data_IF_859013119996
#
_entry.id   IF_859013119996
#
_cell.length_a   1.000
_cell.length_b   1.000
_cell.length_c   1.000
_cell.angle_alpha   90.00
_cell.angle_beta   90.00
_cell.angle_gamma   90.00
#
_symmetry.space_group_name_H-M   'P 1'
#
loop_
_entity.id
_entity.type
_entity.pdbx_description
1 polymer ?
#
# COMPACT_ATOMS: atom_id res chain seq x y z
N UNK A 1 -12.66 -34.69 7.37
CA UNK A 1 -11.77 -33.79 7.79
C UNK A 1 -10.68 -34.56 8.07
N UNK A 2 -10.31 -35.90 8.50
CA UNK A 2 -9.32 -36.69 8.93
C UNK A 2 -7.95 -36.80 7.31
N UNK A 3 -8.76 -36.23 6.26
CA UNK A 3 -7.91 -36.81 4.88
C UNK A 3 -7.27 -35.80 4.34
N UNK A 4 -7.64 -34.55 4.73
CA UNK A 4 -6.79 -33.13 4.03
C UNK A 4 -5.94 -33.21 5.38
N UNK A 5 -5.49 -33.38 6.30
CA UNK A 5 -4.50 -33.40 7.33
C UNK A 5 -3.46 -34.28 6.91
N UNK A 6 -3.60 -35.49 6.68
CA UNK A 6 -2.92 -36.64 6.38
C UNK A 6 -2.22 -36.30 4.75
N UNK A 7 -2.84 -35.79 3.76
CA UNK A 7 -2.60 -35.04 2.69
C UNK A 7 -1.58 -34.28 2.96
N UNK A 8 -1.53 -32.67 3.67
CA UNK A 8 -0.82 -32.09 3.83
C UNK A 8 0.50 -32.40 4.81
N UNK A 9 0.39 -33.04 5.63
CA UNK A 9 1.26 -34.23 6.52
C UNK A 9 2.43 -34.79 5.51
N UNK A 10 1.94 -35.75 4.73
CA UNK A 10 2.97 -36.30 3.53
C UNK A 10 3.27 -35.64 2.70
N UNK A 11 2.57 -33.89 2.02
CA UNK A 11 3.31 -33.44 1.24
C UNK A 11 4.64 -32.89 1.94
N UNK A 12 4.50 -32.14 3.30
CA UNK A 12 5.59 -31.69 3.29
C UNK A 12 6.64 -32.66 3.97
N UNK A 13 6.03 -34.06 4.29
CA UNK A 13 7.44 -35.24 4.46
C UNK A 13 8.08 -35.46 2.74
N UNK A 14 6.64 -34.85 1.86
CA UNK A 14 8.22 -35.34 0.70
C UNK A 14 8.76 -34.14 0.36
N UNK A 15 8.27 -32.88 0.84
CA UNK A 15 9.11 -31.50 0.59
C UNK A 15 10.62 -31.92 1.27
N UNK A 16 10.32 -32.31 2.68
CA UNK A 16 11.52 -32.34 3.42
C UNK A 16 13.12 -33.49 2.73
N UNK A 17 11.55 -34.45 2.11
CA UNK A 17 12.78 -35.65 1.77
C UNK A 17 13.30 -35.06 0.23
N UNK A 18 12.45 -33.94 -0.11
CA UNK A 18 13.27 -33.46 -1.67
C UNK A 18 14.60 -32.50 -1.28
N UNK A 19 14.61 -31.78 -0.04
CA UNK A 19 15.32 -31.15 -0.18
C UNK A 19 16.79 -31.76 0.18
N UNK A 20 16.45 -32.88 1.27
CA UNK A 20 17.79 -34.06 1.45
C UNK A 20 18.40 -34.59 0.25
N UNK A 21 17.71 -34.93 -1.02
CA UNK A 21 17.92 -35.13 -2.17
C UNK A 21 18.51 -34.47 -3.03
N UNK A 22 18.44 -33.18 -2.43
CA UNK A 22 19.23 -31.66 -3.36
C UNK A 22 20.55 -32.06 -2.88
N UNK A 23 21.19 -32.48 -2.11
CA UNK A 23 22.90 -32.06 -1.96
C UNK A 23 23.46 -33.01 -3.36
N UNK A 24 24.00 -31.77 -3.71
CA UNK A 24 24.79 -31.82 -4.85
C UNK A 24 26.04 -33.06 -4.65
N UNK A 25 25.78 -34.48 -4.85
CA UNK A 25 26.58 -35.17 -5.34
C UNK A 25 26.37 -35.78 -7.30
N UNK A 26 28.00 -35.70 -7.29
CA UNK A 26 28.44 -35.38 -9.26
C UNK A 26 27.62 -36.38 -9.71
N UNK A 27 26.93 -36.03 -11.38
CA UNK A 27 26.66 -36.32 -12.22
C UNK A 27 26.78 -37.92 -12.84
N UNK A 28 25.81 -38.59 -13.38
CA UNK A 28 26.27 -39.26 -14.52
C UNK A 28 24.84 -39.24 -15.30
N UNK A 29 24.75 -39.04 -16.87
CA UNK A 29 23.89 -38.90 -17.91
C UNK A 29 22.96 -39.81 -18.03
N UNK A 30 21.91 -39.91 -18.40
CA UNK A 30 21.00 -41.20 -18.81
C UNK A 30 19.87 -40.33 -19.75
N UNK A 31 19.16 -40.46 -20.88
CA UNK A 31 17.72 -40.16 -21.00
C UNK A 31 16.26 -39.80 -20.20
N UNK A 32 16.53 -40.61 -19.48
CA UNK A 32 15.73 -40.64 -17.66
C UNK A 32 15.57 -39.43 -17.45
N UNK A 33 16.89 -39.15 -16.94
CA UNK A 33 16.93 -37.19 -16.38
C UNK A 33 16.72 -36.59 -17.40
N UNK A 34 16.31 -36.71 -19.04
CA UNK A 34 15.48 -35.35 -19.51
C UNK A 34 13.71 -35.40 -19.18
N UNK A 35 13.66 -36.78 -19.01
CA UNK A 35 12.11 -36.58 -19.16
C UNK A 35 11.33 -36.50 -17.50
N UNK A 36 12.55 -36.56 -16.91
CA UNK A 36 12.48 -35.96 -15.57
C UNK A 36 12.78 -34.51 -15.48
N UNK A 37 13.38 -33.92 -16.25
CA UNK A 37 13.42 -32.72 -16.16
C UNK A 37 12.50 -31.71 -16.74
N UNK A 38 11.80 -32.57 -17.91
CA UNK A 38 10.51 -31.80 -18.81
C UNK A 38 9.52 -31.86 -17.86
N UNK A 39 9.20 -32.56 -17.21
CA UNK A 39 7.85 -32.46 -16.25
C UNK A 39 8.47 -31.96 -14.73
N UNK A 40 9.83 -31.86 -13.79
CA UNK A 40 10.17 -30.76 -13.32
C UNK A 40 9.67 -29.08 -13.30
N UNK A 41 10.23 -29.24 -14.70
CA UNK A 41 10.16 -28.10 -15.44
C UNK A 41 8.26 -27.78 -15.48
N UNK A 42 7.63 -28.48 -16.14
CA UNK A 42 6.41 -28.03 -16.12
C UNK A 42 5.83 -27.98 -15.19
N UNK A 43 6.05 -28.60 -13.71
CA UNK A 43 5.36 -28.28 -12.37
C UNK A 43 5.80 -27.14 -11.70
N UNK A 44 7.10 -26.92 -12.53
CA UNK A 44 7.76 -25.74 -12.19
C UNK A 44 7.10 -24.50 -12.59
N UNK A 45 7.05 -24.06 -14.25
CA UNK A 45 5.60 -23.25 -14.67
C UNK A 45 4.87 -23.58 -14.23
N UNK A 46 3.68 -24.89 -13.70
CA UNK A 46 2.93 -24.26 -13.32
C UNK A 46 2.67 -24.25 -11.63
N UNK A 47 3.68 -24.46 -10.98
CA UNK A 47 4.37 -23.94 -9.71
C UNK A 47 4.17 -22.35 -9.92
N UNK A 48 5.02 -21.91 -11.06
CA UNK A 48 5.58 -20.61 -11.20
C UNK A 48 3.96 -19.66 -11.47
N UNK A 49 2.96 -20.56 -12.44
CA UNK A 49 1.88 -20.28 -12.90
C UNK A 49 0.68 -19.87 -11.54
N UNK A 50 0.93 -20.57 -10.40
CA UNK A 50 -0.07 -20.94 -9.33
C UNK A 50 0.37 -19.65 -8.18
N UNK A 51 1.17 -18.83 -8.76
CA UNK A 51 1.53 -18.16 -8.07
C UNK A 51 1.58 -16.24 -8.83
N UNK A 52 -0.36 -16.61 -9.71
CA UNK A 52 -0.67 -15.53 -10.03
C UNK A 52 -0.68 -14.32 -9.37
N UNK A 53 -0.07 -13.07 -9.60
CA UNK A 53 0.19 -12.25 -8.84
C UNK A 53 -1.52 -11.75 -8.20
N UNK A 54 -1.51 -11.73 -7.15
CA UNK A 54 -3.02 -11.18 -6.83
C UNK A 54 -3.11 -10.13 -6.59
N UNK A 55 -4.33 -9.56 -7.30
CA UNK A 55 -4.66 -7.98 -7.86
C UNK A 55 -5.72 -7.69 -6.81
N UNK A 56 -5.58 -6.38 -6.11
CA UNK A 56 -6.95 -5.47 -5.37
C UNK A 56 -7.27 -4.52 -6.50
N UNK A 57 -8.38 -5.30 -7.57
CA UNK A 57 -8.49 -4.01 -8.89
C UNK A 57 -7.43 -4.06 -9.57
N UNK A 58 -6.75 -2.93 -9.77
CA UNK A 58 -5.73 -3.42 -10.95
C UNK A 58 -4.39 -3.20 -9.82
N UNK A 59 -4.65 -2.87 -8.40
CA UNK A 59 -3.16 -2.97 -7.55
C UNK A 59 -2.52 -4.57 -7.78
N UNK A 60 -0.91 -4.59 -8.12
CA UNK A 60 -0.38 -5.93 -8.16
C UNK A 60 0.31 -5.97 -6.56
N UNK A 61 -0.49 -7.06 -5.74
CA UNK A 61 0.18 -7.55 -4.37
C UNK A 61 1.82 -7.79 -4.40
N UNK A 62 2.41 -7.37 -3.43
CA UNK A 62 3.30 -8.27 -3.38
C UNK A 62 3.84 -9.77 -2.93
N UNK A 63 4.95 -10.74 -3.66
CA UNK A 63 4.53 -11.63 -3.52
C UNK A 63 4.63 -12.30 -1.97
N UNK A 64 5.05 -11.53 -0.86
CA UNK A 64 5.09 -11.51 0.41
C UNK A 64 3.66 -11.42 0.75
N UNK A 65 2.84 -11.20 0.64
CA UNK A 65 0.95 -10.76 0.75
C UNK A 65 0.62 -12.25 0.68
N UNK A 66 1.29 -13.38 0.14
CA UNK A 66 0.53 -14.36 -0.14
C UNK A 66 1.49 -15.75 0.98
N UNK A 67 2.35 -14.88 1.90
CA UNK A 67 2.74 -15.51 2.87
C UNK A 67 2.38 -15.58 4.12
N UNK A 68 1.92 -16.68 4.94
CA UNK A 68 0.80 -16.83 5.98
C UNK A 68 1.10 -16.16 6.90
N UNK A 69 2.57 -16.26 7.47
CA UNK A 69 3.70 -15.31 8.90
C UNK A 69 3.18 -14.06 8.65
N UNK A 70 3.00 -13.37 7.09
CA UNK A 70 3.13 -11.89 7.23
C UNK A 70 1.89 -11.19 7.73
N UNK A 71 0.73 -11.90 8.45
CA UNK A 71 -0.44 -11.68 8.90
C UNK A 71 -0.54 -11.61 9.87
N UNK A 72 0.65 -12.22 10.94
CA UNK A 72 0.65 -12.30 12.24
C UNK A 72 1.84 -11.33 12.76
N UNK A 73 1.68 -10.73 13.87
CA UNK A 73 2.98 -9.97 14.38
C UNK A 73 3.83 -10.90 14.83
N UNK A 74 5.31 -10.19 14.14
CA UNK A 74 6.53 -11.20 14.54
C UNK A 74 6.57 -10.85 16.40
N UNK A 75 7.24 -12.20 17.09
CA UNK A 75 7.74 -12.13 18.06
C UNK A 75 9.31 -11.76 18.31
N UNK A 76 10.02 -12.22 17.63
CA UNK A 76 11.23 -11.69 16.89
C UNK A 76 11.47 -9.71 16.89
N UNK A 77 12.05 -9.46 17.59
CA UNK A 77 12.50 -8.01 16.98
C UNK A 77 12.72 -7.60 16.16
N UNK A 78 14.19 -7.99 15.50
CA UNK A 78 14.66 -7.81 14.17
C UNK A 78 13.44 -8.19 12.91
N UNK A 79 12.71 -9.55 13.20
CA UNK A 79 11.92 -9.86 12.06
C UNK A 79 10.29 -8.69 12.06
N UNK A 80 10.23 -8.58 13.06
CA UNK A 80 9.20 -7.49 13.37
C UNK A 80 9.30 -6.50 12.51
N UNK A 81 11.03 -5.46 12.92
CA UNK A 81 11.10 -4.45 12.33
C UNK A 81 10.93 -4.51 10.54
N UNK A 82 11.58 -5.55 10.13
CA UNK A 82 11.28 -6.06 8.93
C UNK A 82 10.13 -5.85 8.10
N UNK A 83 9.02 -6.71 8.92
CA UNK A 83 7.42 -6.96 8.94
C UNK A 83 6.99 -5.18 8.97
N UNK A 84 7.04 -4.78 9.98
CA UNK A 84 6.34 -3.67 10.09
C UNK A 84 6.69 -2.21 9.09
N UNK A 85 7.91 -2.57 8.36
CA UNK A 85 8.45 -2.04 6.93
C UNK A 85 8.12 -2.22 6.02
N UNK A 86 7.71 -3.01 5.51
CA UNK A 86 7.06 -3.86 4.63
C UNK A 86 5.58 -3.29 4.47
N UNK A 87 4.78 -3.59 5.70
CA UNK A 87 3.90 -3.16 5.78
C UNK A 87 3.52 -1.51 5.47
N UNK A 88 4.41 -0.53 6.19
CA UNK A 88 4.31 0.93 5.88
C UNK A 88 4.35 0.78 4.30
N UNK A 89 5.08 -0.12 3.61
CA UNK A 89 5.98 0.72 2.15
C UNK A 89 4.00 0.19 1.35
N UNK A 90 3.78 -0.95 1.98
CA UNK A 90 2.38 -1.75 1.16
C UNK A 90 1.39 -1.13 1.59
N UNK A 91 1.46 -0.24 2.36
CA UNK A 91 -0.19 0.35 2.80
C UNK A 91 -0.07 1.96 1.95
N UNK A 92 1.71 2.14 2.45
CA UNK A 92 1.57 3.38 1.60
C UNK A 92 1.14 3.88 -0.02
N UNK A 93 1.78 2.69 -0.98
CA UNK A 93 1.77 2.40 -1.82
C UNK A 93 0.09 2.01 -2.34
N UNK A 94 -0.59 1.18 -1.74
CA UNK A 94 -2.17 1.13 -2.13
C UNK A 94 -2.45 1.76 -2.15
N UNK A 95 -2.32 2.67 -0.99
CA UNK A 95 -3.57 4.21 -0.61
C UNK A 95 -3.00 5.18 -1.78
N UNK A 96 -2.04 5.01 -1.83
CA UNK A 96 -1.74 6.42 -3.39
C UNK A 96 -2.51 5.74 -4.46
N UNK A 97 -2.10 4.79 -4.79
CA UNK A 97 -2.81 3.89 -6.07
C UNK A 97 -4.33 3.53 -5.95
N UNK A 98 -5.29 3.90 -4.79
CA UNK A 98 -6.10 3.55 -5.04
C UNK A 98 -6.80 5.03 -3.92
N UNK A 99 -6.05 6.06 -4.22
CA UNK A 99 -6.42 6.95 -3.89
C UNK A 99 -6.87 7.21 -2.39
N UNK A 100 -6.90 6.09 -1.63
CA UNK A 100 -7.35 6.36 0.02
C UNK A 100 -6.93 7.02 1.18
N UNK A 101 -7.50 7.30 1.63
CA UNK A 101 -6.64 8.69 2.58
C UNK A 101 -7.32 7.83 3.74
N UNK A 102 -8.11 7.58 4.31
CA UNK A 102 -8.66 7.09 5.88
C UNK A 102 -8.55 5.68 5.50
N UNK A 103 -8.25 5.01 6.89
CA UNK A 103 -7.90 3.69 7.25
C UNK A 103 -8.53 4.05 8.59
N UNK A 104 -9.93 3.36 8.97
CA UNK A 104 -10.43 2.36 9.78
C UNK A 104 -9.70 1.52 10.51
N UNK A 105 -9.73 1.53 11.76
CA UNK A 105 -8.99 0.09 12.24
C UNK A 105 -9.68 -0.65 12.58
N UNK A 106 -11.48 -0.27 12.86
CA UNK A 106 -12.42 -1.46 12.78
C UNK A 106 -12.64 -1.77 11.44
N UNK A 107 -12.81 -1.03 10.79
CA UNK A 107 -13.78 -1.11 9.26
C UNK A 107 -12.96 -2.34 8.36
N UNK A 108 -13.55 -2.81 7.70
CA UNK A 108 -12.74 -3.66 6.66
C UNK A 108 -11.78 -2.58 5.54
N UNK A 109 -10.68 -3.30 5.27
CA UNK A 109 -9.80 -2.71 4.42
C UNK A 109 -8.88 -3.70 4.02
N UNK A 110 -8.67 -3.88 2.44
CA UNK A 110 -8.35 -5.07 1.55
C UNK A 110 -7.21 -5.21 1.90
N UNK A 111 -6.42 -4.36 2.36
CA UNK A 111 -4.83 -5.12 2.68
C UNK A 111 -4.86 -5.78 3.98
N UNK A 112 -5.94 -5.75 4.87
CA UNK A 112 -6.32 -6.68 6.51
C UNK A 112 -6.05 -7.96 6.32
N UNK A 113 -6.95 -8.22 4.90
CA UNK A 113 -7.43 -9.54 5.21
C UNK A 113 -6.96 -10.52 3.86
N UNK A 114 -6.41 -11.12 3.75
CA UNK A 114 -6.19 -12.28 2.24
C UNK A 114 -6.76 -13.65 2.41
N UNK A 115 -8.06 -13.72 1.88
CA UNK A 115 -9.08 -15.04 2.04
C UNK A 115 -7.85 -15.95 0.90
N UNK A 116 -7.27 -15.85 0.03
CA UNK A 116 -6.53 -16.47 -0.38
C UNK A 116 -5.67 -17.86 0.21
N UNK A 117 -5.00 -17.10 1.37
CA UNK A 117 -4.65 -18.00 2.49
C UNK A 117 -4.82 -17.97 3.76
N UNK A 118 -6.59 -17.54 3.93
CA UNK A 118 -7.36 -17.78 4.99
C UNK A 118 -6.56 -16.76 6.34
N UNK A 119 -6.02 -15.53 6.07
CA UNK A 119 -5.45 -15.23 6.91
C UNK A 119 -5.91 -13.48 7.17
N UNK A 120 -5.66 -12.81 8.41
CA UNK A 120 -6.32 -11.56 8.86
C UNK A 120 -5.24 -11.00 10.00
N UNK A 121 -4.98 -9.56 9.67
CA UNK A 121 -4.69 -9.16 10.80
C UNK A 121 -5.06 -8.88 11.48
N UNK A 122 -4.96 -9.19 13.11
CA UNK A 122 -5.42 -8.93 14.63
C UNK A 122 -5.45 -7.26 14.52
N UNK A 123 -6.26 -6.85 15.69
CA UNK A 123 -6.78 -5.72 15.98
C UNK A 123 -5.13 -4.76 16.03
N UNK A 124 -4.43 -5.99 17.21
CA UNK A 124 -3.22 -5.09 17.47
C UNK A 124 -2.19 -4.99 16.44
N UNK A 125 -2.31 -5.95 15.56
CA UNK A 125 -1.61 -5.85 14.69
C UNK A 125 -1.56 -4.59 13.71
N UNK A 126 -3.17 -4.27 13.34
CA UNK A 126 -3.68 -3.04 12.31
C UNK A 126 -3.07 -1.81 13.38
N UNK A 127 -3.27 -2.05 14.95
CA UNK A 127 -2.53 -0.47 15.26
C UNK A 127 -1.09 -0.80 15.49
N UNK A 128 -0.20 -1.63 15.65
CA UNK A 128 1.08 -1.63 15.79
C UNK A 128 1.50 -1.26 14.46
N UNK A 129 1.19 -1.38 13.23
CA UNK A 129 1.38 -0.60 11.74
C UNK A 129 0.85 0.53 11.11
N UNK A 130 0.16 0.88 11.76
CA UNK A 130 -0.82 1.92 11.76
C UNK A 130 0.05 3.06 12.91
N UNK A 131 0.50 2.88 13.58
CA UNK A 131 1.28 3.90 14.91
C UNK A 131 2.38 3.71 13.94
N UNK A 132 3.07 2.96 13.55
CA UNK A 132 4.33 2.73 13.19
C UNK A 132 4.53 4.19 12.08
N UNK A 133 3.31 3.95 11.08
CA UNK A 133 3.15 5.05 10.09
C UNK A 133 3.46 6.31 11.26
N UNK A 134 2.43 6.85 12.23
CA UNK A 134 2.16 7.90 12.43
C UNK A 134 3.54 8.27 13.19
N UNK A 135 4.49 7.47 13.87
CA UNK A 135 5.51 7.81 14.33
C UNK A 135 7.02 8.39 13.03
N UNK A 136 6.28 7.85 11.81
CA UNK A 136 7.01 8.30 10.57
C UNK A 136 7.00 10.00 10.13
N UNK A 137 5.50 10.01 10.96
CA UNK A 137 5.04 11.28 9.92
C UNK A 137 4.34 10.94 8.89
N UNK A 138 4.09 9.56 8.62
CA UNK A 138 3.36 9.11 7.34
C UNK A 138 2.25 8.64 7.29
N UNK A 139 1.54 9.27 8.38
CA UNK A 139 0.05 9.50 9.15
C UNK A 139 -0.19 9.89 10.15
N UNK A 140 -1.67 10.21 9.83
CA UNK A 140 -2.14 11.02 11.78
C UNK A 140 -3.29 10.11 12.52
N UNK A 141 -3.57 10.00 13.28
CA UNK A 141 -4.93 9.73 14.12
C UNK A 141 -5.97 11.19 13.93
N UNK A 142 -6.97 10.78 13.25
CA UNK A 142 -7.95 11.67 12.74
C UNK A 142 -8.73 12.30 14.52
N UNK A 143 -8.70 10.93 15.59
CA UNK A 143 -9.35 11.29 16.65
C UNK A 143 -8.70 10.65 17.86
N UNK A 144 -8.76 11.39 19.08
CA UNK A 144 -8.68 10.72 20.22
C UNK A 144 -8.69 9.49 20.44
N UNK A 145 -9.62 8.94 20.05
CA UNK A 145 -9.73 7.55 20.29
C UNK A 145 -8.57 6.52 19.40
N UNK A 146 -7.97 7.07 18.41
CA UNK A 146 -7.14 6.58 17.13
C UNK A 146 -7.95 5.27 17.02
N UNK A 147 -9.46 5.83 16.25
CA UNK A 147 -9.95 5.11 15.14
C UNK A 147 -9.46 5.28 13.98
N UNK A 148 -9.40 6.12 13.57
CA UNK A 148 -9.34 6.33 12.40
C UNK A 148 -7.57 6.90 11.87
N UNK A 149 -7.33 7.00 11.02
CA UNK A 149 -5.75 7.35 10.42
C UNK A 149 -5.98 8.12 8.99
N UNK A 150 -5.30 9.21 8.89
CA UNK A 150 -5.16 9.86 7.45
C UNK A 150 -3.69 9.30 7.16
N UNK A 151 -4.10 8.91 6.09
CA UNK A 151 -2.18 8.39 5.49
C UNK A 151 -2.11 9.45 4.68
N UNK A 152 -0.86 9.50 4.62
CA UNK A 152 0.00 10.86 3.86
C UNK A 152 1.19 9.79 3.32
N UNK A 153 0.72 9.76 2.33
CA UNK A 153 1.94 9.16 1.06
C UNK A 153 2.63 10.09 0.46
N UNK A 154 2.08 11.47 0.48
CA UNK A 154 2.95 12.25 0.50
C UNK A 154 2.55 13.25 1.79
N UNK A 155 3.43 13.82 2.08
CA UNK A 155 3.89 15.24 3.38
C UNK A 155 3.14 16.20 3.02
N UNK A 156 2.62 16.82 3.86
CA UNK A 156 1.75 18.38 3.55
C UNK A 156 2.78 19.35 2.54
N UNK A 157 4.32 19.17 3.08
CA UNK A 157 5.19 20.23 2.39
C UNK A 157 5.28 19.72 0.88
N UNK A 158 5.38 18.46 0.26
CA UNK A 158 5.31 18.01 -0.90
C UNK A 158 4.48 18.09 -1.43
N UNK A 159 3.15 18.05 -1.07
CA UNK A 159 2.12 18.37 -1.20
C UNK A 159 1.49 19.83 -1.57
N UNK A 160 1.94 20.31 -1.01
CA UNK A 160 2.29 22.31 -1.43
C UNK A 160 2.97 22.72 -2.41
N UNK A 161 4.57 21.80 -2.56
CA UNK A 161 5.26 21.79 -4.00
C UNK A 161 4.32 21.19 -4.81
N UNK A 162 3.69 20.25 -4.51
CA UNK A 162 3.04 19.51 -6.34
C UNK A 162 2.13 20.51 -6.30
N UNK A 163 1.09 21.01 -5.74
CA UNK A 163 0.01 22.07 -5.49
C UNK A 163 0.85 23.68 -6.87
N UNK A 164 1.90 24.04 -6.24
CA UNK A 164 2.74 24.94 -6.65
C UNK A 164 3.21 24.85 -8.47
N UNK A 165 3.81 23.39 -8.41
CA UNK A 165 4.12 23.01 -9.71
C UNK A 165 2.66 23.50 -10.65
N UNK A 166 1.84 22.19 -10.22
CA UNK A 166 0.46 21.94 -10.76
C UNK A 166 0.05 23.52 -11.34
N UNK A 167 -0.09 24.83 -10.30
CA UNK A 167 -0.20 26.24 -10.70
C UNK A 167 0.49 26.49 -11.91
N UNK A 168 1.65 26.34 -11.91
CA UNK A 168 2.35 26.62 -13.15
C UNK A 168 2.47 25.93 -14.42
N UNK A 169 2.31 24.89 -14.16
CA UNK A 169 2.52 24.12 -15.64
C UNK A 169 0.88 24.68 -15.92
N UNK A 170 0.08 24.99 -15.34
CA UNK A 170 -1.68 24.92 -16.16
C UNK A 170 -1.33 26.83 -16.26
N UNK A 171 -0.94 27.57 -16.04
CA UNK A 171 -0.85 28.93 -16.25
C UNK A 171 -1.82 29.71 -15.01
N UNK A 172 -2.41 29.21 -14.21
CA UNK A 172 -3.04 29.39 -13.60
C UNK A 172 -2.85 30.11 -11.94
N UNK A 173 -1.29 31.04 -12.12
CA UNK A 173 -0.70 31.67 -11.16
C UNK A 173 -1.89 33.29 -10.57
N UNK A 174 -2.25 33.96 -11.83
CA UNK A 174 -3.05 35.04 -11.73
C UNK A 174 -4.60 34.53 -11.54
N UNK A 175 -5.24 33.45 -11.68
CA UNK A 175 -6.76 32.78 -11.30
C UNK A 175 -6.81 32.74 -10.04
N UNK A 176 -8.27 33.03 -9.77
CA UNK A 176 -8.70 32.92 -8.72
C UNK A 176 -9.43 31.19 -8.78
N UNK A 177 -9.33 29.91 -7.85
CA UNK A 177 -9.58 28.63 -8.31
C UNK A 177 -10.08 28.78 -6.90
N UNK A 178 -11.39 27.27 -6.96
CA UNK A 178 -11.83 26.88 -5.93
C UNK A 178 -10.96 25.91 -5.42
N UNK A 179 -11.39 25.19 -3.75
CA UNK A 179 -10.34 24.55 -3.98
C UNK A 179 -10.99 22.92 -4.80
N UNK A 180 -12.54 22.90 -4.99
CA UNK A 180 -13.06 21.53 -5.41
C UNK A 180 -12.19 21.69 -6.67
N UNK A 181 -12.08 23.26 -7.68
CA UNK A 181 -11.52 23.13 -8.90
C UNK A 181 -9.83 22.25 -8.70
N UNK A 182 -9.38 22.40 -8.04
CA UNK A 182 -7.87 21.93 -7.45
C UNK A 182 -8.18 20.40 -7.15
N UNK A 183 -9.30 20.07 -6.48
CA UNK A 183 -9.63 18.39 -5.78
C UNK A 183 -9.76 17.68 -7.33
N UNK A 184 -10.97 17.94 -8.05
CA UNK A 184 -11.53 17.15 -8.52
C UNK A 184 -12.04 18.08 -9.98
N UNK A 185 -11.19 19.34 -10.58
CA UNK A 185 -11.38 20.45 -11.84
C UNK A 185 -10.97 19.34 -12.92
N UNK A 186 -11.16 19.89 -14.16
CA UNK A 186 -10.41 19.23 -15.36
C UNK A 186 -8.63 19.37 -15.75
N UNK A 187 -8.24 20.33 -14.88
CA UNK A 187 -6.93 20.60 -15.12
C UNK A 187 -6.54 19.64 -13.83
N UNK A 188 -6.96 19.20 -13.23
CA UNK A 188 -6.34 18.47 -11.75
C UNK A 188 -6.12 16.94 -12.67
N UNK A 189 -6.96 16.78 -13.32
CA UNK A 189 -7.08 14.90 -14.04
C UNK A 189 -6.22 14.08 -14.39
N UNK A 190 -5.95 13.25 -13.97
CA UNK A 190 -4.30 12.39 -14.01
C UNK A 190 -3.07 12.83 -13.32
N UNK A 191 -3.08 14.34 -12.39
CA UNK A 191 -2.64 14.10 -11.70
C UNK A 191 -2.41 14.06 -10.10
N UNK A 192 -1.59 13.75 -9.43
CA UNK A 192 -1.81 13.22 -8.48
C UNK A 192 -2.51 14.27 -7.02
N UNK A 193 -3.06 15.23 -7.35
CA UNK A 193 -3.78 15.84 -6.73
C UNK A 193 -5.58 16.16 -6.80
N UNK A 194 -5.56 15.25 -8.09
CA UNK A 194 -7.09 14.98 -8.36
C UNK A 194 -7.64 13.78 -7.63
N UNK A 195 -8.73 14.03 -7.03
CA UNK A 195 -9.14 13.19 -6.09
C UNK A 195 -8.55 13.47 -4.00
N UNK A 196 -7.73 14.54 -4.18
CA UNK A 196 -6.65 14.33 -2.77
C UNK A 196 -7.75 14.68 -1.72
N UNK A 197 -7.79 14.10 -0.84
CA UNK A 197 -8.46 14.57 0.10
C UNK A 197 -8.25 16.05 0.61
N UNK A 198 -9.72 16.63 0.86
CA UNK A 198 -9.90 18.31 1.59
C UNK A 198 -9.11 18.78 2.53
N UNK A 199 -8.77 18.10 3.45
CA UNK A 199 -8.47 18.14 4.96
C UNK A 199 -6.85 18.20 4.93
N UNK A 200 -6.08 17.50 3.47
CA UNK A 200 -4.84 17.32 3.45
C UNK A 200 -4.91 18.46 2.47
N UNK A 201 -5.41 18.87 1.77
CA UNK A 201 -5.36 19.90 0.21
C UNK A 201 -5.60 21.38 0.98
N UNK A 202 -6.48 21.04 2.31
CA UNK A 202 -6.25 22.66 2.71
C UNK A 202 -4.94 22.73 3.59
N UNK A 203 -4.39 22.04 4.20
CA UNK A 203 -3.36 22.11 5.21
C UNK A 203 -1.70 22.36 4.33
N UNK A 204 -2.07 21.86 3.10
CA UNK A 204 -0.93 22.57 2.17
C UNK A 204 -0.87 23.63 1.87
N UNK A 205 -2.43 24.34 1.56
CA UNK A 205 -2.47 25.42 1.10
C UNK A 205 -2.58 26.43 1.71
N UNK A 206 -3.04 26.39 3.43
CA UNK A 206 -2.20 26.64 4.49
C UNK A 206 -0.98 27.11 4.90
N UNK A 207 0.20 26.17 4.45
CA UNK A 207 1.15 26.57 4.14
C UNK A 207 1.72 27.13 3.41
N UNK A 208 1.24 27.32 2.22
CA UNK A 208 1.24 28.51 0.95
C UNK A 208 1.18 29.71 1.52
N UNK A 209 0.42 29.83 2.05
CA UNK A 209 -0.51 31.22 2.77
C UNK A 209 0.12 31.54 3.62
N UNK A 210 0.75 30.80 4.75
CA UNK A 210 1.86 30.99 5.66
C UNK A 210 3.41 31.86 5.22
N UNK A 211 3.57 31.22 3.73
CA UNK A 211 4.56 31.07 3.34
C UNK A 211 4.97 32.21 2.37
N UNK A 212 3.34 33.14 1.94
CA UNK A 212 2.95 34.58 0.90
C UNK A 212 3.12 33.57 -0.07
N UNK A 213 2.37 33.30 -0.30
CA UNK A 213 2.32 32.40 -1.99
C UNK A 213 1.31 32.20 -2.71
N UNK A 214 0.44 32.35 -1.41
CA UNK A 214 -1.21 32.43 -2.17
C UNK A 214 -1.87 33.42 -1.08
N UNK A 215 -3.12 33.43 -0.98
CA UNK A 215 -4.03 33.65 -0.59
C UNK A 215 -5.21 32.90 -0.31
N UNK A 216 -6.18 32.82 0.90
CA UNK A 216 -7.15 31.97 0.79
C UNK A 216 -8.36 33.15 0.99
N UNK A 217 -9.64 32.89 -0.14
CA UNK A 217 -10.67 33.76 0.34
C UNK A 217 -11.89 32.72 0.83
N UNK A 218 -12.16 33.18 1.86
CA UNK A 218 -13.82 32.32 2.48
C UNK A 218 -14.61 32.73 1.86
N UNK A 219 -15.55 31.77 1.34
CA UNK A 219 -17.07 32.00 0.40
C UNK A 219 -17.86 32.40 1.85
N UNK A 220 -19.22 32.07 1.41
CA UNK A 220 -20.22 31.79 1.88
C UNK A 220 -20.68 30.48 2.82
N UNK A 221 -19.73 29.02 2.35
CA UNK A 221 -19.78 27.80 2.26
C UNK A 221 -18.57 27.37 2.42
N UNK A 222 -18.19 26.15 2.86
CA UNK A 222 -16.78 25.34 2.67
C UNK A 222 -16.48 25.30 1.55
N UNK A 223 -17.41 25.01 0.27
CA UNK A 223 -17.31 24.87 -1.01
C UNK A 223 -17.00 26.28 -1.76
N UNK A 224 -17.19 27.20 -1.06
CA UNK A 224 -17.01 28.26 -1.72
C UNK A 224 -15.50 28.71 -1.75
N UNK A 225 -14.69 28.34 -0.90
CA UNK A 225 -13.34 28.59 -0.09
C UNK A 225 -12.88 28.90 -1.93
N UNK A 226 -12.24 30.17 -2.52
CA UNK A 226 -11.28 30.29 -3.40
C UNK A 226 -9.96 30.78 -2.73
N UNK A 227 -8.91 30.24 -3.88
CA UNK A 227 -7.65 30.26 -3.56
C UNK A 227 -7.19 31.25 -4.92
N UNK A 228 -6.08 32.42 -4.57
CA UNK A 228 -5.25 32.90 -5.43
C UNK A 228 -3.87 33.00 -5.00
N UNK A 229 -3.06 32.38 -5.95
CA UNK A 229 -1.52 32.32 -6.30
C UNK A 229 -1.28 33.82 -6.33
N UNK A 230 0.44 33.52 -6.12
CA UNK A 230 0.94 35.01 -5.58
C UNK A 230 2.63 34.47 -6.07
N UNK A 231 2.63 33.41 -7.05
CA UNK A 231 3.66 32.54 -7.52
C UNK A 231 4.76 33.41 -8.44
#
# INVERSE_FOLDING_TARGET
MLGKEKKKKEERTKFEKLKILNTPVALHSSRQSLFYRSNIFESERNLKNSWDMQKLGEFKLPHFFNYPPYFTLQPVRDTREKQVQLWKELIIEYCRAQKVFIIGLEEDFPLFSNHAIERSLSHEARVAFLSALVSDGRAEWTDKGHKKCLILWHRIQEWADLIVHFVKENGLEDNVMTVEEIRSGTESRGTELYGIDRSVLMRALKLLEHKGKLVIFKGTSTDDEGVKFSL
#
